data_IF_008682562095
#
_entry.id   IF_008682562095
#
_cell.length_a   1.000
_cell.length_b   1.000
_cell.length_c   1.000
_cell.angle_alpha   90.00
_cell.angle_beta   90.00
_cell.angle_gamma   90.00
#
_symmetry.space_group_name_H-M   'P 1'
#
loop_
_entity.id
_entity.type
_entity.pdbx_description
1 polymer ?
#
# COMPACT_ATOMS: atom_id res chain seq x y z
N UNK A 1 -13.83 -7.07 -23.25
CA UNK A 1 -13.82 -8.68 -23.25
C UNK A 1 -15.27 -8.86 -23.46
N UNK A 2 -15.82 -9.43 -24.06
CA UNK A 2 -17.14 -9.82 -23.63
C UNK A 2 -16.98 -12.03 -23.48
N UNK A 3 -17.85 -12.29 -22.12
CA UNK A 3 -17.89 -13.67 -21.99
C UNK A 3 -18.95 -14.00 -22.81
N UNK A 4 -18.38 -15.44 -22.85
CA UNK A 4 -19.44 -16.46 -23.22
C UNK A 4 -20.57 -16.69 -22.95
N UNK A 5 -21.56 -17.44 -23.20
CA UNK A 5 -22.51 -17.70 -22.16
C UNK A 5 -22.28 -19.09 -21.55
N UNK A 6 -21.09 -19.56 -22.20
CA UNK A 6 -20.29 -21.25 -21.77
C UNK A 6 -19.56 -21.02 -20.58
N UNK A 7 -18.59 -19.61 -20.66
CA UNK A 7 -17.93 -19.10 -19.06
C UNK A 7 -18.60 -18.56 -18.00
N UNK A 8 -20.26 -17.54 -19.03
CA UNK A 8 -20.39 -17.25 -17.38
C UNK A 8 -21.36 -18.27 -16.67
N UNK A 9 -21.60 -19.04 -17.78
CA UNK A 9 -22.65 -20.69 -16.62
C UNK A 9 -21.49 -21.12 -15.92
N UNK A 10 -20.05 -21.47 -16.53
CA UNK A 10 -19.35 -21.67 -15.54
C UNK A 10 -18.65 -21.39 -14.58
N UNK A 11 -18.77 -19.81 -14.71
CA UNK A 11 -18.41 -19.14 -13.14
C UNK A 11 -19.56 -19.03 -12.26
N UNK A 12 -20.56 -18.76 -12.50
CA UNK A 12 -21.93 -19.23 -11.51
C UNK A 12 -21.75 -20.34 -11.37
N UNK A 13 -21.59 -21.61 -11.90
CA UNK A 13 -21.46 -22.88 -11.21
C UNK A 13 -20.19 -23.01 -9.76
N UNK A 14 -19.09 -22.21 -10.41
CA UNK A 14 -17.95 -22.17 -9.70
C UNK A 14 -18.55 -21.36 -8.66
N UNK A 15 -19.38 -20.14 -8.35
CA UNK A 15 -19.92 -19.55 -7.78
C UNK A 15 -20.57 -20.40 -6.27
N UNK A 16 -21.60 -21.12 -6.87
CA UNK A 16 -22.47 -21.82 -6.36
C UNK A 16 -21.39 -22.85 -5.70
N UNK A 17 -20.29 -23.78 -5.95
CA UNK A 17 -19.87 -24.80 -5.78
C UNK A 17 -19.03 -24.66 -4.36
N UNK A 18 -18.39 -22.91 -4.28
CA UNK A 18 -17.48 -22.70 -3.88
C UNK A 18 -18.42 -21.74 -2.54
N UNK A 19 -19.54 -21.51 -2.59
CA UNK A 19 -20.42 -21.09 -1.87
C UNK A 19 -21.42 -21.83 -0.76
N UNK A 20 -21.19 -23.16 -1.53
CA UNK A 20 -21.84 -24.67 -0.78
C UNK A 20 -21.57 -24.76 0.62
N UNK A 21 -20.69 -24.36 1.06
CA UNK A 21 -20.29 -24.29 2.63
C UNK A 21 -20.32 -23.24 3.31
N UNK A 22 -21.47 -22.21 4.30
CA UNK A 22 -21.02 -21.32 5.06
C UNK A 22 -20.17 -21.56 6.36
N UNK A 23 -19.46 -20.17 6.93
CA UNK A 23 -19.52 -20.38 7.95
C UNK A 23 -20.79 -20.40 8.96
N UNK A 24 -20.63 -20.80 10.31
CA UNK A 24 -21.29 -20.84 11.06
C UNK A 24 -21.61 -19.01 11.70
N UNK A 25 -22.96 -19.22 12.12
CA UNK A 25 -23.25 -17.49 12.26
C UNK A 25 -22.32 -16.83 13.90
N UNK A 26 -22.37 -18.21 14.53
CA UNK A 26 -21.40 -17.54 15.33
C UNK A 26 -19.97 -16.86 15.21
N UNK A 27 -19.17 -18.31 14.40
CA UNK A 27 -18.00 -17.87 13.60
C UNK A 27 -17.99 -16.42 12.79
N UNK A 28 -19.28 -15.98 12.28
CA UNK A 28 -19.20 -14.87 11.37
C UNK A 28 -19.21 -13.71 12.26
N UNK A 29 -19.86 -13.67 13.27
CA UNK A 29 -19.91 -12.60 14.43
C UNK A 29 -18.54 -12.44 15.23
N UNK A 30 -17.78 -13.62 15.38
CA UNK A 30 -16.86 -13.63 15.93
C UNK A 30 -15.47 -13.07 14.69
N UNK A 31 -15.23 -13.32 13.49
CA UNK A 31 -14.52 -13.33 12.55
C UNK A 31 -14.59 -11.74 12.22
N UNK A 32 -16.06 -11.36 12.47
CA UNK A 32 -16.49 -9.63 12.07
C UNK A 32 -15.52 -8.83 12.98
N UNK A 33 -15.84 -9.11 14.49
CA UNK A 33 -15.86 -8.50 15.61
C UNK A 33 -14.32 -8.57 16.07
N UNK A 34 -13.79 -9.63 16.11
CA UNK A 34 -11.93 -10.18 15.90
C UNK A 34 -11.23 -9.53 14.71
N UNK A 35 -11.84 -9.14 13.72
CA UNK A 35 -11.33 -8.84 12.26
C UNK A 35 -9.80 -7.79 12.89
N UNK A 36 -9.72 -7.00 13.71
CA UNK A 36 -8.29 -6.20 13.90
C UNK A 36 -7.51 -7.09 14.39
N UNK A 37 -8.11 -8.05 15.19
CA UNK A 37 -6.69 -8.65 16.19
C UNK A 37 -6.26 -9.77 14.85
N UNK A 38 -6.79 -11.16 13.91
CA UNK A 38 -6.31 -11.44 13.35
C UNK A 38 -5.49 -10.75 12.29
N UNK A 39 -6.15 -9.75 11.54
CA UNK A 39 -5.01 -8.56 10.50
C UNK A 39 -3.62 -8.17 11.36
N UNK A 40 -3.64 -7.93 12.88
CA UNK A 40 -2.87 -7.34 13.55
C UNK A 40 -1.71 -9.14 13.62
N UNK A 41 -2.28 -9.73 14.50
CA UNK A 41 -1.64 -10.80 14.11
C UNK A 41 -1.22 -11.38 12.56
N UNK A 42 -1.64 -11.27 11.85
CA UNK A 42 -0.60 -11.72 10.47
C UNK A 42 0.09 -10.29 10.15
N UNK A 43 0.18 -9.55 10.54
CA UNK A 43 0.98 -8.38 10.04
C UNK A 43 1.88 -8.49 10.95
N UNK A 44 1.91 -8.82 12.78
CA UNK A 44 3.36 -9.59 13.43
C UNK A 44 4.25 -10.41 13.21
N UNK A 45 3.06 -11.35 12.19
CA UNK A 45 4.08 -12.76 11.70
C UNK A 45 4.23 -12.60 10.52
N UNK A 46 3.71 -11.38 9.57
CA UNK A 46 4.39 -11.36 8.40
C UNK A 46 5.11 -10.62 7.67
N UNK A 47 4.94 -9.11 8.59
CA UNK A 47 5.55 -7.96 8.22
C UNK A 47 5.50 -7.47 6.73
N UNK A 48 6.08 -6.92 6.19
CA UNK A 48 5.93 -6.20 4.51
C UNK A 48 6.79 -7.63 4.01
N UNK A 49 6.29 -9.09 4.28
CA UNK A 49 7.25 -9.81 3.38
C UNK A 49 6.30 -10.78 2.62
N UNK A 50 4.60 -10.49 2.97
CA UNK A 50 3.62 -11.74 2.35
C UNK A 50 3.51 -11.11 1.01
N UNK A 51 3.04 -9.73 0.47
CA UNK A 51 2.75 -9.17 -0.60
C UNK A 51 4.23 -8.39 -1.22
N UNK A 52 4.14 -8.01 -2.46
CA UNK A 52 4.88 -7.85 -3.11
C UNK A 52 4.44 -6.48 -3.64
N UNK A 53 5.60 -5.48 -3.76
CA UNK A 53 5.49 -4.07 -3.59
C UNK A 53 4.71 -3.90 -5.50
N UNK A 54 3.36 -2.82 -5.27
CA UNK A 54 2.90 -3.06 -6.21
C UNK A 54 3.56 -1.87 -7.32
N UNK A 55 4.77 -1.77 -7.81
CA UNK A 55 5.35 -1.20 -8.71
C UNK A 55 4.56 -1.12 -10.16
N UNK A 56 4.10 -1.94 -10.39
CA UNK A 56 3.03 -1.85 -11.66
C UNK A 56 2.01 -0.98 -11.61
N UNK A 57 1.31 -0.60 -10.72
CA UNK A 57 0.20 0.41 -10.14
C UNK A 57 0.16 1.40 -11.04
N UNK A 58 1.11 2.07 -11.16
CA UNK A 58 0.82 3.72 -11.78
C UNK A 58 1.47 3.77 -13.03
N UNK A 59 1.95 2.04 -13.67
CA UNK A 59 1.80 1.94 -14.98
C UNK A 59 0.90 1.65 -15.78
N UNK A 60 -0.47 0.80 -15.16
CA UNK A 60 -1.92 0.61 -15.53
C UNK A 60 -2.26 1.69 -15.22
N UNK A 61 -2.30 2.78 -14.40
CA UNK A 61 -3.35 3.48 -13.86
C UNK A 61 -2.29 5.01 -13.44
N UNK A 62 -1.74 5.88 -14.86
CA UNK A 62 -1.30 6.54 -14.60
C UNK A 62 -1.97 8.01 -14.05
N UNK A 63 -3.32 7.77 -14.27
CA UNK A 63 -4.27 9.30 -13.51
C UNK A 63 -4.40 9.07 -11.98
N UNK A 64 -3.51 8.19 -11.47
CA UNK A 64 -3.57 7.98 -9.95
C UNK A 64 -2.55 9.31 -9.62
N UNK A 65 -1.97 9.86 -10.10
CA UNK A 65 -0.47 10.67 -9.97
C UNK A 65 -1.23 12.18 -10.55
N UNK A 66 -0.84 13.37 -10.35
CA UNK A 66 -1.17 14.54 -10.67
C UNK A 66 -0.83 14.26 -11.78
N UNK A 67 -1.44 15.17 -13.16
CA UNK A 67 -1.13 15.37 -14.17
C UNK A 67 -0.37 16.56 -14.32
N UNK A 68 0.91 15.82 -15.21
CA UNK A 68 1.97 17.42 -14.93
C UNK A 68 1.02 18.49 -16.10
N UNK A 69 1.34 19.19 -16.35
CA UNK A 69 0.65 20.28 -17.19
C UNK A 69 1.34 21.06 -17.96
N UNK A 70 2.43 20.39 -17.90
CA UNK A 70 4.05 20.93 -18.89
C UNK A 70 3.53 20.03 -20.13
N UNK A 71 3.11 18.76 -20.22
CA UNK A 71 3.18 18.00 -21.27
C UNK A 71 2.58 17.94 -22.63
N UNK A 72 1.76 19.08 -22.92
CA UNK A 72 1.05 19.10 -23.80
C UNK A 72 1.38 19.76 -24.68
N UNK A 73 2.92 19.88 -24.85
CA UNK A 73 3.61 20.61 -25.82
C UNK A 73 4.82 19.43 -26.49
N UNK A 74 4.49 18.84 -26.53
CA UNK A 74 5.67 17.87 -26.92
C UNK A 74 5.01 16.50 -27.84
N UNK A 75 3.67 16.69 -28.98
CA UNK A 75 2.72 15.97 -29.58
C UNK A 75 2.26 16.56 -30.78
N UNK A 76 2.90 17.48 -31.86
CA UNK A 76 3.06 17.46 -32.84
C UNK A 76 4.19 17.85 -33.72
N UNK A 77 4.25 16.78 -34.48
CA UNK A 77 5.46 16.36 -35.87
C UNK A 77 5.79 15.21 -35.54
N UNK A 78 6.06 14.01 -35.95
CA UNK A 78 6.67 12.75 -36.67
C UNK A 78 6.03 12.91 -38.30
N UNK A 79 7.05 13.27 -39.12
CA UNK A 79 6.28 12.70 -40.24
C UNK A 79 6.24 11.41 -40.77
N UNK A 80 4.75 11.65 -41.77
CA UNK A 80 5.10 10.16 -41.94
C UNK A 80 5.54 10.01 -43.24
N UNK A 81 6.33 8.84 -43.30
CA UNK A 81 6.78 8.33 -44.63
C UNK A 81 6.68 6.80 -45.10
N UNK A 82 6.11 6.35 -46.02
CA UNK A 82 5.82 5.03 -45.96
C UNK A 82 6.72 4.61 -46.83
N UNK A 83 7.71 3.13 -46.30
CA UNK A 83 8.32 2.22 -47.61
C UNK A 83 7.89 0.98 -46.62
N UNK A 84 7.28 -0.20 -47.63
CA UNK A 84 7.11 -1.38 -47.49
C UNK A 84 8.22 -2.15 -47.09
N UNK A 85 7.89 -3.26 -46.26
CA UNK A 85 7.74 -4.89 -46.18
C UNK A 85 9.36 -5.80 -45.97
N UNK A 86 9.20 -6.14 -44.84
CA UNK A 86 9.60 -7.58 -44.99
C UNK A 86 9.09 -8.43 -43.49
N UNK A 87 8.58 -9.34 -43.62
CA UNK A 87 8.60 -10.29 -41.95
C UNK A 87 9.22 -11.74 -42.17
N UNK A 88 9.44 -12.55 -41.21
CA UNK A 88 8.52 -13.21 -40.53
C UNK A 88 8.95 -13.53 -38.98
N UNK A 89 7.82 -13.68 -38.35
CA UNK A 89 7.74 -14.78 -36.90
C UNK A 89 8.95 -15.24 -36.26
N UNK A 90 8.94 -14.64 -34.93
CA UNK A 90 9.42 -15.65 -33.85
C UNK A 90 8.39 -15.86 -32.64
N UNK A 91 7.38 -16.64 -33.00
CA UNK A 91 7.11 -16.74 -31.35
C UNK A 91 7.73 -17.77 -31.13
N UNK A 92 8.17 -17.70 -29.21
CA UNK A 92 8.46 -18.59 -29.00
C UNK A 92 7.88 -18.53 -27.22
N UNK A 93 7.25 -19.46 -26.85
CA UNK A 93 6.99 -19.78 -25.34
C UNK A 93 7.93 -20.74 -25.01
N UNK A 94 8.25 -20.35 -23.82
CA UNK A 94 8.93 -21.07 -23.12
C UNK A 94 9.07 -21.13 -21.32
N UNK A 95 9.11 -22.39 -20.71
CA UNK A 95 8.64 -22.42 -19.22
C UNK A 95 9.65 -22.50 -18.44
N UNK A 96 9.15 -22.66 -17.20
CA UNK A 96 10.34 -22.85 -15.71
C UNK A 96 10.78 -24.54 -16.10
N UNK A 97 12.37 -24.59 -15.61
CA UNK A 97 12.40 -25.89 -15.20
C UNK A 97 13.65 -25.17 -14.10
N UNK A 98 13.70 -26.31 -12.73
CA UNK A 98 14.01 -26.25 -11.40
C UNK A 98 15.40 -26.65 -11.31
N UNK A 99 15.85 -26.08 -10.43
CA UNK A 99 17.24 -27.03 -9.39
C UNK A 99 18.79 -27.97 -10.09
N UNK A 100 19.41 -27.88 -9.39
CA UNK A 100 19.76 -27.19 -8.05
C UNK A 100 20.96 -27.03 -7.00
N UNK A 101 20.95 -27.64 -5.83
CA UNK A 101 21.71 -27.11 -4.68
C UNK A 101 23.29 -27.33 -4.49
N UNK A 102 24.38 -26.96 -4.13
CA UNK A 102 25.20 -27.78 -3.85
C UNK A 102 25.95 -26.80 -2.02
N UNK A 103 25.96 -27.65 -1.39
CA UNK A 103 26.08 -27.08 0.10
C UNK A 103 27.58 -26.54 0.10
N UNK A 104 28.26 -26.06 1.43
CA UNK A 104 29.23 -26.34 2.11
C UNK A 104 29.34 -25.97 3.61
N UNK A 105 29.57 -26.20 4.58
CA UNK A 105 29.80 -26.13 5.58
C UNK A 105 31.09 -25.99 6.42
N UNK A 106 31.05 -24.82 7.29
CA UNK A 106 32.41 -24.93 8.16
C UNK A 106 32.13 -24.45 9.45
N UNK A 107 32.27 -24.98 10.44
CA UNK A 107 31.97 -25.03 11.71
C UNK A 107 33.26 -25.27 12.89
N UNK A 108 32.81 -23.62 13.74
CA UNK A 108 34.02 -23.51 14.92
C UNK A 108 32.74 -23.18 15.72
N UNK A 109 32.62 -23.91 17.05
CA UNK A 109 33.00 -24.30 18.21
C UNK A 109 33.50 -22.71 19.05
N UNK A 110 32.70 -22.07 19.76
CA UNK A 110 32.52 -22.06 21.70
C UNK A 110 34.02 -21.66 22.34
N UNK A 111 33.91 -20.89 23.35
CA UNK A 111 33.42 -20.75 24.55
C UNK A 111 33.34 -19.68 24.92
N UNK A 112 32.50 -18.74 25.81
CA UNK A 112 33.07 -18.48 27.64
C UNK A 112 32.38 -17.33 27.70
N UNK A 113 31.60 -16.97 29.03
CA UNK A 113 31.36 -16.53 30.22
C UNK A 113 32.37 -15.17 30.27
N UNK A 114 31.37 -14.10 30.63
CA UNK A 114 31.95 -12.83 31.40
C UNK A 114 30.77 -11.63 31.45
N UNK A 115 29.90 -11.61 32.66
CA UNK A 115 29.22 -10.45 33.59
C UNK A 115 30.38 -9.66 33.96
N UNK A 116 29.84 -8.02 33.35
CA UNK A 116 30.30 -7.15 34.34
C UNK A 116 29.26 -5.40 34.28
N UNK A 117 28.90 -5.44 35.28
CA UNK A 117 27.95 -4.70 35.47
C UNK A 117 29.28 -3.05 35.47
N UNK A 118 29.29 -1.33 35.34
CA UNK A 118 28.83 -0.53 35.69
C UNK A 118 29.01 0.32 34.62
N UNK A 119 28.44 1.74 34.98
CA UNK A 119 28.04 2.70 35.90
C UNK A 119 28.64 3.80 35.48
N UNK A 120 28.55 4.99 34.70
CA UNK A 120 29.06 6.00 34.67
C UNK A 120 28.51 7.70 33.83
N UNK A 121 27.95 8.60 34.84
CA UNK A 121 27.30 9.53 33.94
C UNK A 121 27.92 10.71 33.37
N UNK A 122 27.50 10.83 32.21
CA UNK A 122 28.14 12.38 32.05
C UNK A 122 26.57 13.36 31.32
N UNK A 123 26.49 14.00 32.68
CA UNK A 123 26.38 15.51 31.97
C UNK A 123 24.92 15.95 31.32
N UNK A 124 24.04 16.40 31.45
CA UNK A 124 23.36 17.30 30.83
C UNK A 124 24.13 18.50 29.55
N UNK A 125 23.72 18.61 28.27
CA UNK A 125 24.32 19.64 27.30
C UNK A 125 23.02 20.59 27.35
N UNK A 126 22.65 21.42 27.93
CA UNK A 126 21.74 22.84 27.44
C UNK A 126 21.85 23.33 26.19
N UNK A 127 21.31 23.16 25.50
CA UNK A 127 21.21 23.64 23.68
C UNK A 127 19.92 24.42 23.69
N UNK A 128 20.19 25.68 23.67
CA UNK A 128 19.39 26.62 23.24
C UNK A 128 18.48 26.28 22.01
N UNK A 129 17.49 26.40 21.62
CA UNK A 129 16.98 26.37 20.92
C UNK A 129 16.64 27.59 20.22
N UNK A 130 17.19 28.08 19.13
CA UNK A 130 16.98 29.14 18.28
C UNK A 130 15.13 29.43 17.60
N UNK A 131 14.01 30.49 18.43
CA UNK A 131 13.32 29.72 18.20
C UNK A 131 12.81 30.48 16.52
N UNK A 132 12.65 29.68 15.72
CA UNK A 132 12.04 29.34 14.50
C UNK A 132 10.72 30.25 15.38
N UNK A 133 9.67 31.30 14.99
CA UNK A 133 8.71 31.89 14.61
C UNK A 133 7.63 30.92 14.22
N UNK A 134 6.33 31.10 15.01
CA UNK A 134 5.69 29.64 14.16
C UNK A 134 5.03 30.03 12.54
N UNK A 135 6.00 29.13 11.72
CA UNK A 135 5.40 28.50 10.47
C UNK A 135 3.77 28.46 10.60
N UNK A 136 3.17 28.99 9.58
CA UNK A 136 1.73 28.37 9.28
C UNK A 136 1.43 27.99 9.69
N UNK A 137 0.33 27.92 10.88
CA UNK A 137 -0.41 26.69 11.28
C UNK A 137 -0.87 25.42 10.36
N UNK A 138 -0.07 24.41 9.97
CA UNK A 138 -1.34 23.06 9.03
C UNK A 138 -2.26 23.30 9.38
N UNK A 139 -3.47 23.46 9.43
CA UNK A 139 -4.78 23.35 9.25
C UNK A 139 -5.48 21.87 9.45
N UNK A 140 -4.34 21.52 9.11
CA UNK A 140 -4.53 19.42 8.97
C UNK A 140 -3.54 18.93 7.56
N UNK A 141 -2.93 18.06 8.07
CA UNK A 141 -2.22 17.12 7.30
C UNK A 141 -1.90 17.76 6.00
N UNK A 142 -1.33 17.87 5.59
CA UNK A 142 -1.64 17.85 3.62
C UNK A 142 -2.36 18.77 3.20
N UNK A 143 -2.74 19.90 4.44
CA UNK A 143 -3.41 21.33 3.73
C UNK A 143 -2.77 22.14 3.23
N UNK A 144 -1.28 22.24 2.33
CA UNK A 144 -0.89 23.36 1.59
C UNK A 144 -0.79 21.94 0.29
N UNK A 145 -1.30 21.04 0.26
CA UNK A 145 -1.01 20.30 -1.36
C UNK A 145 -1.99 20.72 -2.13
N UNK A 146 -1.92 20.88 -3.35
CA UNK A 146 -2.76 20.67 -4.24
C UNK A 146 -3.14 19.56 -4.82
N UNK A 147 -2.84 18.09 -4.80
CA UNK A 147 -3.37 17.09 -5.16
C UNK A 147 -3.38 16.20 -3.87
N UNK A 148 -4.73 15.62 -3.64
CA UNK A 148 -4.46 14.80 -2.53
C UNK A 148 -5.29 13.04 -3.17
N UNK A 149 -4.29 11.99 -2.17
CA UNK A 149 -4.96 10.85 -2.36
C UNK A 149 -5.08 10.09 -1.20
N UNK A 150 -5.84 9.25 -0.80
CA UNK A 150 -6.10 8.03 -0.29
C UNK A 150 -5.90 6.49 0.00
N UNK A 151 -5.22 5.90 0.16
CA UNK A 151 -5.19 4.68 -0.16
C UNK A 151 -5.81 4.18 0.97
N UNK A 152 -7.36 3.33 1.03
CA UNK A 152 -8.11 2.31 2.33
C UNK A 152 -7.31 1.07 2.21
N UNK A 153 -7.21 0.47 3.55
CA UNK A 153 -6.87 -1.18 3.51
C UNK A 153 -5.30 -1.08 2.72
N UNK A 154 -4.41 0.22 3.48
CA UNK A 154 -2.63 0.20 3.27
C UNK A 154 -1.89 -1.21 3.68
N UNK A 155 -2.15 -1.67 4.44
CA UNK A 155 -1.44 -2.59 4.49
C UNK A 155 -0.33 -2.48 5.49
N UNK A 156 1.30 -3.07 4.54
CA UNK A 156 2.12 -2.82 4.97
C UNK A 156 3.12 -1.85 4.52
N UNK A 157 2.03 -1.08 3.17
CA UNK A 157 2.61 -0.11 2.18
C UNK A 157 2.96 -0.06 1.04
N UNK A 158 2.87 -1.82 0.50
CA UNK A 158 3.03 -2.33 -0.82
C UNK A 158 2.66 -1.11 -1.79
N UNK A 159 1.93 -0.07 -1.86
CA UNK A 159 0.80 0.35 -2.96
C UNK A 159 1.64 2.07 -2.41
N UNK A 160 1.35 2.15 -1.52
CA UNK A 160 2.36 3.64 -0.44
C UNK A 160 3.47 3.78 -1.08
N UNK A 161 4.30 3.00 -0.63
CA UNK A 161 6.42 3.13 -0.77
C UNK A 161 5.99 3.59 -2.46
N UNK A 162 5.74 2.22 -3.61
CA UNK A 162 5.24 2.96 -5.36
C UNK A 162 5.43 4.21 -5.07
N UNK A 163 4.20 4.48 -4.77
CA UNK A 163 2.94 6.15 -5.09
C UNK A 163 3.91 7.30 -4.37
N UNK A 164 4.30 7.03 -3.00
CA UNK A 164 5.30 8.30 -2.51
C UNK A 164 6.76 7.74 -3.36
N UNK A 165 7.36 7.56 -3.51
CA UNK A 165 8.74 7.27 -4.65
C UNK A 165 8.35 8.05 -5.62
N UNK A 166 7.17 8.19 -6.29
CA UNK A 166 6.75 8.46 -7.54
C UNK A 166 6.92 9.89 -6.66
N UNK A 167 5.91 10.38 -6.13
CA UNK A 167 5.39 11.93 -5.69
C UNK A 167 6.52 12.48 -5.28
N UNK A 168 7.67 11.98 -4.97
CA UNK A 168 8.91 12.35 -4.10
C UNK A 168 9.24 13.95 -5.06
N UNK A 169 9.48 13.95 -6.37
CA UNK A 169 9.40 15.19 -7.21
C UNK A 169 7.64 16.06 -7.41
N UNK A 170 7.29 15.59 -6.65
CA UNK A 170 5.98 16.47 -6.83
C UNK A 170 5.30 16.64 -5.05
N UNK A 171 6.10 17.90 -4.59
CA UNK A 171 6.32 18.15 -3.20
C UNK A 171 4.60 19.00 -3.03
N UNK A 172 4.51 19.56 -4.12
CA UNK A 172 2.44 19.49 -3.81
C UNK A 172 1.55 18.68 -3.71
N UNK A 173 1.69 17.42 -3.88
CA UNK A 173 0.87 16.56 -3.31
C UNK A 173 1.11 15.79 -2.07
N UNK A 174 0.03 15.48 -1.67
CA UNK A 174 -0.49 14.10 -0.50
C UNK A 174 -1.23 13.49 -0.28
N UNK A 175 -0.39 11.90 0.09
CA UNK A 175 -0.43 10.84 0.18
C UNK A 175 -1.53 10.34 1.99
N UNK A 176 -2.58 9.98 1.69
CA UNK A 176 -3.38 9.48 3.06
C UNK A 176 -3.21 8.06 2.58
N UNK A 177 -2.88 7.47 3.93
CA UNK A 177 -2.91 5.89 3.98
C UNK A 177 -4.42 5.46 4.98
N UNK A 178 -4.69 4.27 5.36
CA UNK A 178 -5.34 3.79 6.66
C UNK A 178 -5.70 2.49 6.40
N UNK A 179 -5.74 2.07 7.31
CA UNK A 179 -5.47 0.07 7.75
C UNK A 179 -6.45 0.26 9.24
N UNK A 180 -7.33 -0.51 8.97
CA UNK A 180 -8.37 -0.75 10.51
C UNK A 180 -7.14 -1.53 11.63
N UNK A 181 -6.23 -2.14 11.26
CA UNK A 181 -5.57 -2.93 12.05
C UNK A 181 -4.04 -1.85 12.05
N UNK A 182 -4.00 -1.67 13.69
CA UNK A 182 -3.26 -0.76 14.02
C UNK A 182 -1.04 -1.32 13.40
N UNK A 183 -1.68 -2.21 13.66
CA UNK A 183 -0.17 -3.17 12.99
C UNK A 183 0.65 -3.07 11.65
N UNK A 184 -0.65 -2.59 10.79
CA UNK A 184 -0.39 -2.18 9.49
C UNK A 184 0.12 -1.07 9.37
N UNK A 185 -0.69 0.13 10.01
CA UNK A 185 -0.12 1.19 9.81
C UNK A 185 1.31 1.68 10.66
N UNK A 186 1.71 1.02 11.71
CA UNK A 186 2.52 1.10 12.32
C UNK A 186 3.79 0.35 11.41
N UNK A 187 3.88 -0.47 10.80
CA UNK A 187 4.67 -0.92 10.02
C UNK A 187 4.84 0.07 8.88
N UNK A 188 4.04 0.84 8.09
CA UNK A 188 3.81 1.91 7.16
C UNK A 188 5.07 3.20 8.22
N UNK A 189 4.48 3.30 9.04
CA UNK A 189 5.56 4.57 9.77
C UNK A 189 6.87 4.23 10.02
N UNK A 190 6.86 3.11 10.15
CA UNK A 190 8.62 2.59 10.72
C UNK A 190 9.02 2.07 9.26
N UNK A 191 8.46 2.12 8.60
CA UNK A 191 9.19 1.98 7.10
C UNK A 191 10.25 3.00 6.85
N UNK A 192 11.42 3.07 6.72
CA UNK A 192 12.13 4.01 5.97
C UNK A 192 12.24 5.09 4.81
N UNK A 193 11.17 4.71 4.21
CA UNK A 193 10.98 5.37 3.34
C UNK A 193 9.36 6.43 3.44
N UNK A 194 9.16 5.84 4.66
CA UNK A 194 7.92 7.18 5.20
C UNK A 194 8.61 8.72 5.12
N UNK A 195 7.55 9.59 4.60
CA UNK A 195 7.80 11.30 4.92
C UNK A 195 6.79 11.88 5.22
N UNK A 196 6.63 12.03 6.87
CA UNK A 196 5.63 12.65 7.26
C UNK A 196 5.02 14.28 6.62
N UNK A 197 5.94 14.72 5.64
CA UNK A 197 5.50 15.90 5.03
C UNK A 197 4.96 15.69 3.41
N UNK A 198 4.57 14.15 3.31
CA UNK A 198 4.10 14.01 1.90
C UNK A 198 2.86 12.96 1.99
N UNK A 199 3.06 12.39 3.65
CA UNK A 199 2.54 10.77 4.01
C UNK A 199 1.65 10.90 5.24
N UNK A 200 0.49 10.84 5.51
CA UNK A 200 -0.18 10.76 6.54
C UNK A 200 -1.17 9.45 6.86
N UNK A 201 -0.28 8.68 7.62
CA UNK A 201 -0.74 6.80 7.71
C UNK A 201 -1.62 6.87 9.23
N UNK A 202 -2.58 6.80 8.67
CA UNK A 202 -3.78 6.76 10.32
C UNK A 202 -4.47 5.10 10.72
N UNK A 203 -4.98 4.98 11.59
CA UNK A 203 -5.84 3.96 11.88
C UNK A 203 -7.21 4.44 12.00
N UNK A 204 -7.57 3.28 10.93
CA UNK A 204 -9.08 3.97 10.37
C UNK A 204 -9.96 2.31 9.79
N UNK A 205 -10.90 2.50 10.83
CA UNK A 205 -12.04 1.07 9.79
C UNK A 205 -12.89 2.26 9.22
N UNK A 206 -13.59 2.31 8.04
CA UNK A 206 -13.78 2.22 6.73
C UNK A 206 -15.33 2.44 7.08
N UNK A 207 -15.97 1.00 7.72
CA UNK A 207 -17.41 0.49 8.25
C UNK A 207 -18.09 1.27 9.37
N UNK A 208 -17.01 1.87 9.95
CA UNK A 208 -17.53 2.97 11.54
C UNK A 208 -17.78 4.17 10.46
N UNK A 209 -18.62 4.68 11.03
CA UNK A 209 -19.21 6.09 10.47
C UNK A 209 -18.82 7.31 11.54
N UNK A 210 -18.82 6.91 13.00
CA UNK A 210 -18.27 7.82 13.77
C UNK A 210 -17.12 8.45 13.88
N UNK A 211 -15.95 7.92 13.25
CA UNK A 211 -14.69 8.03 12.85
C UNK A 211 -14.34 9.50 12.50
N UNK A 212 -13.97 10.09 12.71
CA UNK A 212 -13.01 11.24 12.03
C UNK A 212 -12.17 11.12 10.90
N UNK A 213 -12.03 11.62 9.68
CA UNK A 213 -10.78 11.69 8.89
C UNK A 213 -9.89 12.85 9.68
N UNK A 214 -8.23 12.77 9.34
CA UNK A 214 -7.56 14.01 9.47
C UNK A 214 -7.23 14.93 8.63
N UNK A 215 -8.28 15.17 7.90
CA UNK A 215 -8.94 15.63 6.91
C UNK A 215 -10.33 16.18 6.62
N UNK A 216 -10.72 17.44 5.86
CA UNK A 216 -11.93 17.55 5.90
C UNK A 216 -12.58 17.18 4.93
N UNK A 217 -14.02 17.48 4.24
CA UNK A 217 -14.93 16.48 3.21
C UNK A 217 -14.61 17.36 1.91
N UNK A 218 -14.54 16.35 0.99
CA UNK A 218 -14.24 16.76 -0.39
C UNK A 218 -13.00 17.38 -0.96
N UNK A 219 -11.83 16.97 -0.01
CA UNK A 219 -10.36 17.98 -0.68
C UNK A 219 -9.86 16.55 -1.23
N UNK A 220 -10.58 15.34 -1.26
CA UNK A 220 -9.39 14.26 -2.01
C UNK A 220 -9.66 13.98 -3.91
N UNK A 221 -8.55 14.12 -4.18
CA UNK A 221 -8.79 13.69 -6.15
C UNK A 221 -8.70 12.58 -6.15
N UNK A 222 -8.06 11.71 -5.23
CA UNK A 222 -8.44 10.05 -5.72
C UNK A 222 -8.14 9.39 -4.44
N UNK A 223 -9.13 8.10 -4.54
CA UNK A 223 -9.10 6.40 -3.35
C UNK A 223 -9.45 5.94 -4.11
N UNK A 224 -8.05 5.37 -3.57
CA UNK A 224 -7.49 4.20 -3.85
C UNK A 224 -8.04 2.73 -2.81
N UNK A 225 -9.03 1.69 -3.77
CA UNK A 225 -9.56 0.62 -2.48
C UNK A 225 -8.84 -0.74 -3.24
N UNK A 226 -7.86 -1.00 -2.87
CA UNK A 226 -7.11 -2.29 -3.46
C UNK A 226 -7.51 -3.49 -2.64
N UNK A 227 -8.12 -4.04 -3.11
CA UNK A 227 -8.76 -5.87 -2.20
C UNK A 227 -9.32 -5.30 -1.19
N UNK A 228 -9.97 -3.96 -0.93
CA UNK A 228 -10.68 -3.70 -0.02
C UNK A 228 -12.11 -4.22 0.31
N UNK A 229 -13.13 -4.06 -0.76
CA UNK A 229 -14.56 -4.10 -0.95
C UNK A 229 -14.33 -5.19 -0.66
N UNK A 230 -13.67 -6.49 -1.01
CA UNK A 230 -14.14 -7.79 -0.97
C UNK A 230 -13.76 -8.53 0.21
N UNK A 231 -13.20 -7.49 1.29
CA UNK A 231 -13.25 -8.02 3.02
C UNK A 231 -14.21 -7.06 3.59
N UNK A 232 -15.36 -6.51 2.98
CA UNK A 232 -16.32 -5.91 4.09
C UNK A 232 -17.48 -6.81 3.55
N UNK A 233 -18.07 -6.92 4.21
CA UNK A 233 -19.56 -7.64 4.55
C UNK A 233 -20.31 -6.83 3.77
N UNK A 234 -21.55 -6.97 2.65
CA UNK A 234 -22.05 -6.40 1.72
C UNK A 234 -22.87 -4.78 2.46
N UNK A 235 -23.90 -6.04 3.90
CA UNK A 235 -24.54 -4.64 5.12
C UNK A 235 -23.65 -3.81 5.52
N UNK A 236 -22.32 -3.90 5.85
CA UNK A 236 -21.50 -2.88 6.19
C UNK A 236 -20.84 -2.07 4.93
N UNK A 237 -20.89 -2.32 3.29
CA UNK A 237 -20.50 -1.66 2.41
C UNK A 237 -21.39 -0.73 2.16
N UNK A 238 -22.86 -0.43 2.75
CA UNK A 238 -23.88 0.68 2.31
C UNK A 238 -23.37 2.26 2.77
N UNK A 239 -22.28 2.09 3.39
CA UNK A 239 -21.49 3.56 4.05
C UNK A 239 -20.29 3.89 3.65
N UNK A 240 -19.75 3.24 2.65
CA UNK A 240 -18.42 3.67 1.80
C UNK A 240 -18.62 4.35 0.28
#
# INVERSE_FOLDING_TARGET
MQWSKEEEAAARKKVEENSAVRVLLEEQVKYENEASKYWDTFYKIHKNKFFKDRNWLLREFPEILPINQNTEEKTKELPQDHVKMNAPNCFSRMYCTTVPEEKNYKKISGLSDGQSKAGSDFSNLDSKEDRKGPSKTELFPGSNATFRILEVGCGAGNSVFPILNTLQNTPESFLYCCDFASGAVELVKSHPSYRAAQCCAFVHDVCDDGLAYPFPDGILDVILLVFVLSSIHPDRTLFI
#
